data_IF_915889826806
#
_entry.id   IF_915889826806
#
_cell.length_a   1.000
_cell.length_b   1.000
_cell.length_c   1.000
_cell.angle_alpha   90.00
_cell.angle_beta   90.00
_cell.angle_gamma   90.00
#
_symmetry.space_group_name_H-M   'P 1'
#
loop_
_entity.id
_entity.type
_entity.pdbx_description
1 polymer ?
#
# COMPACT_ATOMS: atom_id res chain seq x y z
N UNK A 1 46.52 2.60 17.72
CA UNK A 1 45.58 3.39 16.50
C UNK A 1 44.25 2.86 15.97
N UNK A 2 45.13 1.51 15.01
CA UNK A 2 43.90 1.18 14.17
C UNK A 2 42.66 0.72 14.92
N UNK A 3 43.05 -0.04 16.02
CA UNK A 3 41.89 -0.54 17.23
C UNK A 3 41.25 0.22 17.70
N UNK A 4 41.35 1.69 17.87
CA UNK A 4 40.47 2.35 18.10
C UNK A 4 39.64 3.27 17.75
N UNK A 5 40.33 2.99 16.34
CA UNK A 5 39.15 3.65 14.86
C UNK A 5 38.28 2.18 14.78
N UNK A 6 39.04 1.39 14.48
CA UNK A 6 37.68 -0.67 14.08
C UNK A 6 36.37 0.11 15.45
N UNK A 7 36.90 -0.01 16.95
CA UNK A 7 36.47 0.32 17.74
C UNK A 7 34.65 1.59 18.05
N UNK A 8 35.60 2.46 17.35
CA UNK A 8 34.83 3.50 17.35
C UNK A 8 33.51 4.14 16.12
N UNK A 9 34.36 2.51 14.96
CA UNK A 9 33.27 2.57 13.61
C UNK A 9 32.45 2.19 13.89
N UNK A 10 32.52 0.79 14.87
CA UNK A 10 31.64 -0.36 15.08
C UNK A 10 30.59 0.32 16.04
N UNK A 11 30.97 1.51 17.07
CA UNK A 11 30.22 1.69 17.77
C UNK A 11 29.22 2.56 16.83
N UNK A 12 29.63 3.49 16.19
CA UNK A 12 29.04 4.43 15.16
C UNK A 12 28.35 3.95 14.55
N UNK A 13 28.48 2.68 13.81
CA UNK A 13 27.51 1.48 12.89
C UNK A 13 25.97 1.48 13.97
N UNK A 14 26.26 1.51 15.33
CA UNK A 14 24.85 0.65 15.83
C UNK A 14 24.48 2.55 16.56
N UNK A 15 24.65 3.07 16.60
CA UNK A 15 24.01 4.24 16.64
C UNK A 15 23.74 4.74 15.31
N UNK A 16 24.03 4.82 14.28
CA UNK A 16 23.50 4.65 12.88
C UNK A 16 22.58 4.01 12.61
N UNK A 17 22.44 2.65 12.96
CA UNK A 17 21.30 2.05 12.85
C UNK A 17 20.38 2.16 13.23
N UNK A 18 20.30 2.31 14.72
CA UNK A 18 19.31 2.88 15.53
C UNK A 18 18.51 4.14 15.05
N UNK A 19 19.48 5.53 14.73
CA UNK A 19 18.80 6.59 13.90
C UNK A 19 17.93 6.02 12.64
N UNK A 20 18.61 5.38 11.81
CA UNK A 20 18.05 4.95 10.95
C UNK A 20 16.53 4.32 10.94
N UNK A 21 16.39 3.66 12.08
CA UNK A 21 15.15 2.80 12.40
C UNK A 21 14.09 3.57 12.92
N UNK A 22 14.74 4.92 13.44
CA UNK A 22 13.90 5.99 14.00
C UNK A 22 13.25 6.69 12.90
N UNK A 23 14.17 7.51 11.97
CA UNK A 23 13.76 8.11 11.03
C UNK A 23 12.80 6.87 10.04
N UNK A 24 12.81 5.95 9.79
CA UNK A 24 12.51 4.81 8.67
C UNK A 24 10.81 4.79 9.40
N UNK A 25 10.70 4.88 10.62
CA UNK A 25 9.30 4.69 11.32
C UNK A 25 8.95 6.08 11.54
N UNK A 26 9.86 7.44 11.45
CA UNK A 26 9.11 8.52 11.32
C UNK A 26 8.32 8.87 9.63
N UNK A 27 9.25 8.39 9.16
CA UNK A 27 8.71 8.93 7.19
C UNK A 27 7.60 7.73 7.50
N UNK A 28 7.32 6.43 7.71
CA UNK A 28 6.50 5.46 7.06
C UNK A 28 5.49 5.73 8.25
N UNK A 29 5.07 6.45 9.59
CA UNK A 29 4.33 7.11 10.22
C UNK A 29 3.61 7.98 9.51
N UNK A 30 4.09 9.20 9.01
CA UNK A 30 4.13 10.53 8.21
C UNK A 30 2.88 10.08 7.15
N UNK A 31 3.50 9.11 6.51
CA UNK A 31 3.25 8.91 4.97
C UNK A 31 1.99 8.13 5.28
N UNK A 32 1.86 7.36 6.38
CA UNK A 32 0.36 6.85 6.74
C UNK A 32 -0.54 7.34 7.11
N UNK A 33 -0.79 8.05 8.11
CA UNK A 33 -1.63 9.29 8.37
C UNK A 33 -1.70 10.32 7.44
N UNK A 34 -0.74 10.75 6.56
CA UNK A 34 -0.88 11.76 5.92
C UNK A 34 -1.45 11.64 4.31
N UNK A 35 -1.05 10.48 3.84
CA UNK A 35 -1.14 9.93 2.47
C UNK A 35 -2.29 8.81 2.69
N UNK A 36 -2.33 7.53 3.16
CA UNK A 36 -2.78 6.00 3.04
C UNK A 36 -3.86 6.21 4.06
N UNK A 37 -4.38 6.81 5.01
CA UNK A 37 -5.27 7.04 6.21
C UNK A 37 -6.09 7.83 4.97
N UNK A 38 -5.98 9.45 4.77
CA UNK A 38 -7.31 9.98 3.75
C UNK A 38 -7.50 9.60 2.76
N UNK A 39 -6.69 8.77 1.85
CA UNK A 39 -7.22 8.10 0.25
C UNK A 39 -8.13 6.84 0.77
N UNK A 40 -7.56 6.50 1.82
CA UNK A 40 -8.69 5.00 2.49
C UNK A 40 -10.01 5.67 2.76
N UNK A 41 -9.95 6.18 3.67
CA UNK A 41 -11.02 6.91 4.27
C UNK A 41 -11.91 7.44 2.82
N UNK A 42 -11.39 8.11 1.90
CA UNK A 42 -12.34 8.81 1.07
C UNK A 42 -12.91 7.68 0.08
N UNK A 43 -11.72 6.89 -0.44
CA UNK A 43 -12.31 5.45 -0.99
C UNK A 43 -13.19 4.69 -0.18
N UNK A 44 -13.48 4.81 0.95
CA UNK A 44 -14.42 3.87 1.55
C UNK A 44 -15.57 4.85 1.91
N UNK A 45 -15.70 6.00 2.28
CA UNK A 45 -17.31 7.01 2.43
C UNK A 45 -17.49 7.88 1.29
N UNK A 46 -16.43 7.68 -0.06
CA UNK A 46 -16.94 8.45 -1.47
C UNK A 46 -17.49 7.66 -2.51
N UNK A 47 -16.93 6.52 -2.80
CA UNK A 47 -16.76 5.31 -3.29
C UNK A 47 -18.03 4.57 -2.97
N UNK A 48 -19.68 4.66 -3.10
CA UNK A 48 -20.60 4.41 -2.54
C UNK A 48 -20.25 2.76 -2.49
N UNK A 49 -19.51 2.19 -1.37
CA UNK A 49 -19.43 0.55 -1.62
C UNK A 49 -18.53 -0.54 -2.93
N UNK A 50 -17.55 0.50 -3.93
CA UNK A 50 -16.92 0.01 -5.02
C UNK A 50 -16.68 -1.51 -4.49
N UNK A 51 -15.97 -2.02 -3.64
CA UNK A 51 -15.82 -3.56 -3.00
C UNK A 51 -16.36 -4.27 -2.85
N UNK A 52 -18.51 -3.47 -2.62
CA UNK A 52 -19.22 -4.25 -1.67
C UNK A 52 -18.89 -5.63 -0.54
N UNK A 53 -18.43 -4.45 0.41
CA UNK A 53 -17.86 -5.07 1.19
C UNK A 53 -19.05 -5.41 2.97
N UNK A 54 -20.30 -4.77 2.07
CA UNK A 54 -22.12 -4.67 2.81
C UNK A 54 -22.54 -6.00 2.52
N UNK A 55 -22.32 -6.12 1.61
CA UNK A 55 -22.94 -7.49 0.84
C UNK A 55 -22.54 -8.93 1.30
N UNK A 56 -23.27 -9.76 1.76
CA UNK A 56 -22.90 -11.08 1.33
C UNK A 56 -22.05 -11.54 -0.29
N UNK A 57 -21.04 -12.47 0.51
CA UNK A 57 -20.50 -13.12 -1.00
C UNK A 57 -21.21 -13.52 -1.48
N UNK A 58 -21.39 -13.58 -2.63
CA UNK A 58 -22.75 -13.86 -3.51
C UNK A 58 -22.16 -13.99 -4.94
N UNK A 59 -22.19 -15.00 -5.66
CA UNK A 59 -22.44 -15.23 -7.58
C UNK A 59 -23.25 -13.67 -8.07
N UNK A 60 -22.40 -12.97 -8.42
CA UNK A 60 -22.68 -12.00 -9.37
C UNK A 60 -23.54 -12.35 -10.73
N UNK A 61 -24.63 -12.22 -10.93
CA UNK A 61 -25.08 -12.73 -12.17
C UNK A 61 -24.50 -11.42 -13.11
N UNK A 62 -23.72 -11.75 -14.11
CA UNK A 62 -22.74 -11.34 -15.12
C UNK A 62 -24.18 -11.28 -16.62
N UNK A 63 -24.34 -10.46 -16.98
CA UNK A 63 -25.28 -10.07 -18.19
C UNK A 63 -23.88 -11.12 -19.21
N UNK A 64 -24.96 -11.90 -20.24
CA UNK A 64 -24.14 -12.40 -21.23
C UNK A 64 -23.41 -11.53 -22.17
N UNK A 65 -22.44 -11.33 -22.68
CA UNK A 65 -21.81 -10.98 -23.58
C UNK A 65 -22.87 -10.77 -25.09
N UNK A 66 -22.91 -10.16 -26.08
CA UNK A 66 -23.56 -10.25 -27.27
C UNK A 66 -23.14 -11.26 -27.75
N UNK A 67 -23.75 -12.42 -27.84
CA UNK A 67 -23.31 -13.69 -29.24
C UNK A 67 -23.48 -13.21 -30.31
N UNK A 68 -23.37 -11.97 -30.66
CA UNK A 68 -23.11 -11.83 -32.11
C UNK A 68 -21.64 -11.63 -32.56
N UNK A 69 -21.10 -12.01 -33.82
CA UNK A 69 -19.52 -11.90 -34.47
C UNK A 69 -19.07 -10.44 -34.26
N UNK A 70 -20.43 -9.45 -34.40
CA UNK A 70 -20.37 -8.16 -34.68
C UNK A 70 -19.54 -7.18 -32.95
N UNK A 71 -20.25 -8.12 -31.88
CA UNK A 71 -19.93 -7.97 -30.32
C UNK A 71 -18.48 -8.58 -30.04
N UNK A 72 -18.01 -9.96 -30.65
CA UNK A 72 -17.37 -10.58 -30.26
C UNK A 72 -15.85 -9.72 -30.65
N UNK A 73 -16.27 -8.83 -32.00
CA UNK A 73 -14.71 -8.07 -32.62
C UNK A 73 -14.30 -6.82 -31.81
N UNK A 74 -15.21 -6.45 -30.61
CA UNK A 74 -15.16 -5.40 -29.70
C UNK A 74 -14.55 -6.00 -28.36
N UNK A 75 -14.20 -7.33 -27.98
CA UNK A 75 -13.62 -7.84 -27.25
C UNK A 75 -12.11 -8.04 -26.98
N UNK A 76 -11.54 -7.64 -28.17
CA UNK A 76 -10.29 -8.11 -27.88
C UNK A 76 -9.73 -6.54 -27.57
#
# INVERSE_FOLDING_TARGET
MGDIFRLAWHRFGIIAKNLGNIQGRAIATAFYYSVLVPFGLIAVYVTKDALDRKSAPSWLAREPVDNRLEGAKRQG
#
